data_IF_171335228219
#
_entry.id   IF_171335228219
#
_cell.length_a   1.000
_cell.length_b   1.000
_cell.length_c   1.000
_cell.angle_alpha   90.00
_cell.angle_beta   90.00
_cell.angle_gamma   90.00
#
_symmetry.space_group_name_H-M   'P 1'
#
loop_
_entity.id
_entity.type
_entity.pdbx_description
1 polymer ?
#
# COMPACT_ATOMS: atom_id res chain seq x y z
N UNK A 1 -0.11 -4.20 -9.60
CA UNK A 1 0.00 -5.33 -9.01
C UNK A 1 0.77 -4.59 -7.82
N UNK A 2 0.59 -4.44 -6.89
CA UNK A 2 0.85 -3.44 -5.53
C UNK A 2 1.18 -4.68 -4.06
N UNK A 3 2.63 -4.39 -4.09
CA UNK A 3 2.81 -5.36 -2.48
C UNK A 3 2.77 -4.29 -1.74
N UNK A 4 1.99 -4.60 -0.64
CA UNK A 4 1.28 -4.56 0.31
C UNK A 4 1.17 -4.75 1.30
N UNK A 5 1.47 -3.89 3.05
CA UNK A 5 1.56 -4.81 4.15
C UNK A 5 0.58 -4.43 4.70
N UNK A 6 -0.26 -5.41 5.60
CA UNK A 6 -1.39 -5.99 6.28
C UNK A 6 -1.14 -5.28 7.78
N UNK A 7 -1.01 -4.68 8.49
CA UNK A 7 -0.35 -4.42 9.86
C UNK A 7 -1.49 -5.83 11.23
N UNK A 8 -2.65 -5.74 10.34
CA UNK A 8 -3.74 -6.56 11.09
C UNK A 8 -3.34 -7.92 10.43
N UNK A 9 -2.91 -8.63 9.33
CA UNK A 9 -2.62 -9.71 9.12
C UNK A 9 -0.99 -10.01 9.49
N UNK A 10 -0.20 -8.87 9.87
CA UNK A 10 1.35 -9.12 10.28
C UNK A 10 1.91 -9.60 8.79
N UNK A 11 1.34 -9.62 8.03
CA UNK A 11 1.80 -10.14 5.92
C UNK A 11 2.09 -9.11 5.14
N UNK A 12 3.09 -8.94 4.15
CA UNK A 12 3.15 -8.78 2.96
C UNK A 12 2.26 -9.57 2.08
N UNK A 13 1.85 -8.90 0.57
CA UNK A 13 0.89 -9.44 0.29
C UNK A 13 0.38 -8.94 -1.43
N UNK A 14 0.94 -9.75 -2.34
CA UNK A 14 0.41 -9.05 -3.99
C UNK A 14 -1.20 -8.58 -3.95
N UNK A 15 -1.13 -7.42 -4.27
CA UNK A 15 -2.72 -7.20 -4.11
C UNK A 15 -3.12 -7.02 -5.74
N UNK A 16 -3.79 -7.13 -6.48
CA UNK A 16 -4.26 -6.71 -7.77
C UNK A 16 -4.83 -5.04 -7.55
N UNK A 17 -4.89 -4.78 -8.97
CA UNK A 17 -5.70 -3.30 -8.97
C UNK A 17 -7.71 -3.69 -8.28
N UNK A 18 -8.03 -4.64 -8.60
CA UNK A 18 -9.26 -4.89 -8.42
C UNK A 18 -9.50 -4.51 -6.64
N UNK A 19 -8.18 -4.42 -6.09
CA UNK A 19 -8.41 -4.21 -4.44
C UNK A 19 -8.54 -2.43 -4.13
N UNK A 20 -8.16 -1.87 -5.20
CA UNK A 20 -8.10 -0.49 -4.83
C UNK A 20 -9.84 0.08 -4.65
N UNK A 21 -9.84 0.77 -3.38
CA UNK A 21 -10.73 1.14 -2.68
C UNK A 21 -10.84 2.93 -3.62
N UNK A 22 -9.79 3.75 -3.63
CA UNK A 22 -9.63 5.41 -3.41
C UNK A 22 -8.09 5.14 -3.84
N UNK A 23 -8.09 6.64 -5.01
CA UNK A 23 -6.83 7.34 -5.20
C UNK A 23 -6.90 8.53 -4.53
N UNK A 24 -5.55 8.78 -4.10
CA UNK A 24 -5.78 10.21 -3.37
C UNK A 24 -4.43 11.04 -3.49
N UNK A 25 -4.42 12.08 -4.63
CA UNK A 25 -3.51 12.84 -4.64
C UNK A 25 -2.43 13.65 -3.77
N UNK A 26 -1.75 13.58 -2.61
CA UNK A 26 -1.47 13.89 -1.66
C UNK A 26 -0.38 15.23 -2.05
N UNK A 27 0.20 15.09 -3.04
CA UNK A 27 0.92 16.11 -3.62
C UNK A 27 1.66 15.29 -4.75
N UNK A 28 2.35 16.86 -5.45
CA UNK A 28 2.90 16.51 -6.82
C UNK A 28 4.10 15.13 -7.17
N UNK A 29 3.50 14.21 -7.59
CA UNK A 29 4.14 13.11 -7.39
C UNK A 29 4.25 11.99 -6.41
N UNK A 30 2.88 12.21 -5.24
CA UNK A 30 3.23 11.22 -4.38
C UNK A 30 1.10 11.12 -4.06
N UNK A 31 1.07 9.52 -3.99
CA UNK A 31 -0.54 8.99 -4.55
C UNK A 31 -0.35 8.39 -3.27
N UNK A 32 -1.57 8.22 -2.65
CA UNK A 32 -1.96 7.46 -1.45
C UNK A 32 -2.69 6.52 -2.32
N UNK A 33 -2.68 4.80 -2.16
CA UNK A 33 -3.70 4.00 -2.39
C UNK A 33 -4.30 3.44 -1.67
N UNK A 34 -5.59 3.54 -1.30
CA UNK A 34 -6.59 3.03 -0.11
C UNK A 34 -6.73 1.37 -0.99
N UNK A 35 -6.40 0.70 -0.53
CA UNK A 35 -6.70 -0.52 -0.71
C UNK A 35 -7.44 -1.63 0.43
N UNK A 36 -8.43 -3.02 -0.15
CA UNK A 36 -8.40 -3.81 1.06
C UNK A 36 -7.42 -5.37 0.72
N UNK A 37 -7.09 -5.77 1.95
CA UNK A 37 -6.52 -7.03 2.12
C UNK A 37 -7.59 -8.36 1.63
N UNK A 38 -6.89 -9.37 1.47
CA UNK A 38 -8.08 -10.24 0.86
C UNK A 38 -9.23 -10.75 2.41
N UNK A 39 -8.57 -10.90 3.36
CA UNK A 39 -9.29 -10.76 4.51
C UNK A 39 -10.69 -9.27 4.71
N UNK A 40 -10.28 -8.44 4.15
CA UNK A 40 -11.29 -7.12 4.44
C UNK A 40 -10.52 -6.16 5.06
N UNK A 41 -9.42 -5.97 5.27
CA UNK A 41 -8.70 -5.05 6.31
C UNK A 41 -8.48 -4.07 5.22
N UNK A 42 -8.33 -2.43 5.76
CA UNK A 42 -8.18 -1.31 4.91
C UNK A 42 -6.71 -1.07 5.13
N UNK A 43 -5.91 -1.05 4.28
CA UNK A 43 -4.53 -0.81 3.66
C UNK A 43 -4.55 0.62 2.86
N UNK A 44 -3.26 1.63 3.26
CA UNK A 44 -2.98 2.46 2.56
C UNK A 44 -1.43 2.38 1.77
N UNK A 45 -1.38 2.44 0.79
CA UNK A 45 0.09 2.31 0.19
C UNK A 45 0.22 3.61 -0.51
N UNK A 46 1.74 4.26 -0.16
CA UNK A 46 2.44 5.52 -0.34
C UNK A 46 3.03 4.71 -1.87
N UNK A 47 2.81 5.96 -2.61
CA UNK A 47 3.98 5.73 -4.05
C UNK A 47 3.92 6.90 -4.47
N UNK A 48 5.08 7.33 -4.69
CA UNK A 48 5.98 8.78 -5.01
C UNK A 48 7.32 8.30 -4.51
N UNK A 49 7.79 9.79 -5.50
CA UNK A 49 9.23 9.93 -5.45
C UNK A 49 9.94 10.12 -4.71
N UNK A 50 9.58 10.95 -3.61
CA UNK A 50 10.13 11.60 -2.01
C UNK A 50 9.78 11.03 -0.75
N UNK A 51 8.85 9.15 -1.27
CA UNK A 51 8.97 8.61 0.06
C UNK A 51 9.66 7.57 0.20
N UNK A 52 10.34 7.94 1.40
CA UNK A 52 11.32 7.06 1.81
C UNK A 52 10.86 6.42 2.65
N UNK A 53 10.39 5.22 2.05
CA UNK A 53 10.13 3.99 3.30
C UNK A 53 10.87 2.87 3.04
N UNK A 54 11.99 3.01 4.24
CA UNK A 54 13.00 1.70 4.14
C UNK A 54 12.29 0.65 4.29
N UNK A 55 12.41 0.05 3.24
CA UNK A 55 11.80 -1.58 3.18
C UNK A 55 11.97 -2.59 4.50
N UNK A 56 11.35 -3.44 4.58
CA UNK A 56 11.57 -3.87 5.69
C UNK A 56 12.84 -4.52 5.65
N UNK A 57 13.57 -4.17 7.18
CA UNK A 57 14.70 -4.16 6.90
C UNK A 57 15.12 -6.00 6.86
N UNK A 58 16.12 -5.90 6.19
CA UNK A 58 16.66 -7.72 5.79
C UNK A 58 16.88 -8.51 6.74
N UNK A 59 16.14 -9.67 7.35
CA UNK A 59 16.00 -10.08 8.41
C UNK A 59 17.43 -11.58 7.69
#
# INVERSE_FOLDING_TARGET
>A
MFLAYCDECDRQMLLPASHIRALHNLARGVIAVEMTCYEGHVILVLSGSDIDIPGPAPV
#
